data_IF_805863931340
#
_entry.id   IF_805863931340
#
_cell.length_a   1.000
_cell.length_b   1.000
_cell.length_c   1.000
_cell.angle_alpha   90.00
_cell.angle_beta   90.00
_cell.angle_gamma   90.00
#
_symmetry.space_group_name_H-M   'P 1'
#
loop_
_entity.id
_entity.type
_entity.pdbx_description
1 polymer ?
#
# COMPACT_ATOMS: atom_id res chain seq x y z
N UNK A 1 45.01 37.67 -49.25
CA UNK A 1 45.02 39.32 -48.62
C UNK A 1 44.35 39.88 -47.53
N UNK A 2 44.61 39.15 -46.55
CA UNK A 2 43.94 39.14 -45.10
C UNK A 2 44.02 40.99 -44.50
N UNK A 3 42.80 41.89 -44.65
CA UNK A 3 43.09 42.39 -43.54
C UNK A 3 42.24 42.65 -41.91
N UNK A 4 43.53 42.56 -41.25
CA UNK A 4 43.05 42.61 -39.67
C UNK A 4 42.73 44.34 -39.25
N UNK A 5 41.51 43.96 -38.75
CA UNK A 5 40.97 44.89 -37.59
C UNK A 5 41.57 44.77 -36.01
N UNK A 6 41.89 45.89 -35.69
CA UNK A 6 42.41 45.85 -34.16
C UNK A 6 41.37 46.31 -33.44
N UNK A 7 40.81 46.00 -32.40
CA UNK A 7 40.55 46.46 -31.01
C UNK A 7 41.02 46.90 -30.47
N UNK A 8 40.72 48.61 -29.73
CA UNK A 8 41.16 49.18 -28.97
C UNK A 8 40.12 49.22 -27.76
N UNK A 9 41.41 48.57 -26.60
CA UNK A 9 41.00 48.36 -25.53
C UNK A 9 40.67 49.55 -24.26
N UNK A 10 39.47 50.34 -24.15
CA UNK A 10 39.22 51.11 -23.24
C UNK A 10 39.31 51.10 -22.20
N UNK A 11 40.27 50.97 -21.18
CA UNK A 11 40.76 51.44 -19.97
C UNK A 11 39.59 52.39 -18.99
N UNK A 12 38.31 51.91 -18.70
CA UNK A 12 37.54 53.04 -18.06
C UNK A 12 37.97 52.26 -16.48
N UNK A 13 38.49 53.35 -15.45
CA UNK A 13 38.68 53.49 -14.26
C UNK A 13 37.22 53.01 -13.75
N UNK A 14 37.43 51.77 -12.38
CA UNK A 14 36.54 51.47 -11.61
C UNK A 14 37.08 51.88 -10.29
N UNK A 15 36.11 53.26 -9.78
CA UNK A 15 36.64 54.00 -8.78
C UNK A 15 35.44 54.63 -8.33
N UNK A 16 34.11 54.38 -9.05
CA UNK A 16 32.77 54.40 -8.46
C UNK A 16 31.58 53.49 -7.79
N UNK A 17 31.98 52.23 -7.78
CA UNK A 17 31.05 51.23 -7.97
C UNK A 17 31.08 50.63 -6.03
N UNK A 18 32.16 51.29 -6.16
CA UNK A 18 32.44 50.64 -4.56
C UNK A 18 31.76 51.59 -3.02
N UNK A 19 31.35 52.61 -3.67
CA UNK A 19 30.65 53.70 -2.81
C UNK A 19 29.55 53.37 -2.46
N UNK A 20 28.37 52.26 -3.83
CA UNK A 20 26.89 52.56 -4.18
C UNK A 20 26.49 50.68 -2.83
N UNK A 21 27.99 49.99 -2.68
CA UNK A 21 27.85 48.57 -2.66
C UNK A 21 27.87 48.73 -0.57
N UNK A 22 27.75 49.95 -0.03
CA UNK A 22 28.18 49.55 1.35
C UNK A 22 27.21 50.63 2.53
N UNK A 23 25.76 51.30 1.29
CA UNK A 23 24.59 51.46 1.93
C UNK A 23 23.49 50.55 1.31
N UNK A 24 23.63 49.19 1.14
CA UNK A 24 22.50 48.28 0.98
C UNK A 24 22.67 47.45 2.35
N UNK A 25 23.67 47.55 2.95
CA UNK A 25 23.87 46.39 4.01
C UNK A 25 23.48 46.68 5.47
N UNK A 26 22.59 47.64 5.74
CA UNK A 26 21.82 47.99 6.96
C UNK A 26 20.76 48.28 7.33
N UNK A 27 19.67 47.88 5.85
CA UNK A 27 18.49 47.18 6.00
C UNK A 27 18.47 46.47 6.20
N UNK A 28 18.30 45.24 7.21
CA UNK A 28 17.33 44.08 7.38
C UNK A 28 16.22 43.85 6.64
N UNK A 29 15.87 43.94 5.06
CA UNK A 29 15.00 43.68 4.73
C UNK A 29 14.83 41.83 5.17
N UNK A 30 13.84 41.87 5.68
CA UNK A 30 13.61 40.46 6.18
C UNK A 30 12.92 40.35 4.68
N UNK A 31 13.33 39.69 4.02
CA UNK A 31 12.80 38.83 2.91
C UNK A 31 12.45 37.63 3.75
N UNK A 32 10.86 37.57 3.76
CA UNK A 32 10.39 36.89 4.03
C UNK A 32 9.99 35.51 2.73
N UNK A 33 10.77 34.27 3.74
CA UNK A 33 10.83 33.25 2.88
C UNK A 33 9.35 33.02 1.92
N UNK A 34 9.01 33.67 0.79
CA UNK A 34 7.71 33.17 0.34
C UNK A 34 7.60 31.76 0.61
N UNK A 35 6.87 31.43 0.88
CA UNK A 35 6.78 30.01 2.10
C UNK A 35 6.14 29.60 0.84
N UNK A 36 6.37 28.51 -0.44
CA UNK A 36 6.24 27.80 -1.23
C UNK A 36 5.32 26.91 -0.89
N UNK A 37 4.19 26.96 -0.62
CA UNK A 37 2.82 26.16 -1.02
C UNK A 37 3.48 24.74 -1.68
N UNK A 38 4.19 23.79 -0.76
CA UNK A 38 4.25 22.46 -1.56
C UNK A 38 2.99 21.56 -2.18
N UNK A 39 2.69 21.58 -3.14
CA UNK A 39 1.60 20.58 -3.57
C UNK A 39 1.50 19.32 -4.20
N UNK A 40 0.64 18.27 -4.53
CA UNK A 40 0.49 17.46 -5.77
C UNK A 40 -0.17 17.49 -5.95
N UNK A 41 -0.83 17.14 -7.31
CA UNK A 41 -1.72 17.16 -7.77
C UNK A 41 -1.78 15.40 -7.75
N UNK A 42 -3.60 15.02 -7.28
CA UNK A 42 -3.95 13.91 -7.51
C UNK A 42 -5.93 13.46 -7.83
N UNK A 43 -5.81 12.84 -8.94
CA UNK A 43 -6.94 12.66 -9.55
C UNK A 43 -8.53 12.39 -8.84
N UNK A 44 -8.20 12.14 -7.40
CA UNK A 44 -9.51 11.76 -6.50
C UNK A 44 -9.53 13.02 -5.62
N UNK A 45 -8.41 13.73 -5.07
CA UNK A 45 -8.55 14.65 -4.21
C UNK A 45 -8.12 15.99 -5.11
N UNK A 46 -7.66 16.06 -5.98
CA UNK A 46 -7.26 17.69 -6.73
C UNK A 46 -6.13 18.06 -5.97
N UNK A 47 -5.48 19.01 -5.55
CA UNK A 47 -4.40 19.23 -4.72
C UNK A 47 -4.45 19.04 -3.36
N UNK A 48 -3.32 18.35 -3.13
CA UNK A 48 -2.85 17.86 -1.81
C UNK A 48 -1.95 18.72 -1.20
N UNK A 49 -2.02 19.09 -0.43
CA UNK A 49 -0.91 20.29 0.33
C UNK A 49 -0.15 19.65 1.40
N UNK A 50 1.07 19.87 1.15
CA UNK A 50 2.63 19.43 2.02
C UNK A 50 2.46 20.08 3.27
N UNK A 51 2.03 19.72 4.67
CA UNK A 51 1.65 20.94 5.74
C UNK A 51 3.58 21.50 6.19
N UNK A 52 4.69 20.61 6.59
CA UNK A 52 5.40 21.19 6.49
C UNK A 52 6.58 20.53 6.25
N UNK A 53 7.62 21.35 6.27
CA UNK A 53 9.18 20.66 5.71
C UNK A 53 9.47 19.48 6.00
N UNK A 54 9.23 18.99 7.22
CA UNK A 54 9.66 17.66 7.53
C UNK A 54 8.63 16.59 6.83
N UNK A 55 7.27 16.80 6.63
CA UNK A 55 6.80 15.51 5.95
C UNK A 55 7.04 15.84 4.37
N UNK A 56 7.58 17.08 3.42
CA UNK A 56 7.98 17.00 2.45
C UNK A 56 9.27 16.16 2.59
N UNK A 57 10.22 16.41 3.07
CA UNK A 57 11.52 15.72 3.16
C UNK A 57 11.91 13.97 3.30
N UNK A 58 10.67 13.93 4.18
CA UNK A 58 10.07 12.15 4.46
C UNK A 58 9.52 12.14 2.76
N UNK A 59 9.06 12.99 2.15
CA UNK A 59 8.30 12.34 0.72
C UNK A 59 9.42 12.20 -0.40
N UNK A 60 10.35 12.66 -0.20
CA UNK A 60 11.79 13.33 -0.80
C UNK A 60 12.57 11.60 -0.85
N UNK A 61 12.86 11.21 0.46
CA UNK A 61 13.64 10.30 1.18
C UNK A 61 13.35 9.09 0.13
N UNK A 62 14.50 8.35 -0.40
CA UNK A 62 14.26 7.33 -1.53
C UNK A 62 13.68 6.13 -1.07
N UNK A 63 13.75 6.07 0.43
CA UNK A 63 12.60 4.82 1.02
C UNK A 63 11.09 5.26 0.86
N UNK A 64 10.50 6.05 0.22
CA UNK A 64 9.61 6.90 0.35
C UNK A 64 9.09 6.84 -1.43
N UNK A 65 10.21 7.47 -2.18
CA UNK A 65 9.73 7.62 -3.61
C UNK A 65 9.68 5.74 -3.65
N UNK A 66 10.35 4.60 -3.64
CA UNK A 66 10.45 3.60 -3.67
C UNK A 66 8.97 3.35 -3.93
N UNK A 67 7.85 3.77 -3.50
CA UNK A 67 6.13 3.50 -3.43
C UNK A 67 6.03 3.75 -5.06
N UNK A 68 6.31 4.57 -5.33
CA UNK A 68 6.06 5.20 -6.63
C UNK A 68 6.19 3.61 -7.76
N UNK A 69 7.03 2.84 -7.34
CA UNK A 69 7.03 1.70 -8.31
C UNK A 69 6.47 0.10 -7.52
N UNK A 70 5.67 0.54 -6.53
CA UNK A 70 4.82 -0.71 -5.85
C UNK A 70 3.60 -0.20 -6.42
N UNK A 71 2.90 -1.27 -7.04
CA UNK A 71 1.32 -1.13 -7.59
C UNK A 71 0.29 -1.39 -5.79
N UNK A 72 -0.59 -0.42 -6.26
CA UNK A 72 -1.55 -0.85 -4.88
C UNK A 72 -2.41 -2.01 -4.95
N UNK A 73 -3.03 -2.20 -6.37
CA UNK A 73 -3.45 -3.07 -6.64
C UNK A 73 -2.75 -4.52 -7.39
N UNK A 74 -1.69 -4.67 -7.09
CA UNK A 74 -0.65 -5.60 -7.52
C UNK A 74 -1.22 -5.82 -8.86
N UNK A 75 -1.24 -7.61 -9.17
CA UNK A 75 -1.67 -8.01 -10.67
C UNK A 75 -3.18 -7.42 -11.14
N UNK A 76 -3.86 -6.62 -10.17
CA UNK A 76 -5.60 -6.23 -10.73
C UNK A 76 -5.43 -6.02 -12.27
N UNK A 77 -4.54 -5.08 -12.54
CA UNK A 77 -4.49 -4.68 -13.58
C UNK A 77 -4.47 -5.63 -15.07
N UNK A 78 -4.57 -6.78 -14.60
CA UNK A 78 -4.93 -7.93 -15.31
C UNK A 78 -6.04 -7.67 -15.91
N UNK A 79 -7.26 -7.08 -15.17
CA UNK A 79 -8.11 -7.50 -14.81
C UNK A 79 -8.92 -6.32 -15.41
N UNK A 80 -8.66 -5.10 -14.26
CA UNK A 80 -8.92 -3.53 -14.63
C UNK A 80 -7.71 -2.87 -15.16
N UNK A 81 -7.73 -2.49 -16.38
CA UNK A 81 -6.21 -2.09 -17.12
C UNK A 81 -6.39 -0.50 -16.46
N UNK A 82 -7.17 0.01 -15.86
CA UNK A 82 -7.12 1.31 -15.23
C UNK A 82 -6.23 0.83 -13.65
N UNK A 83 -6.53 0.06 -13.17
CA UNK A 83 -5.56 -0.03 -12.30
C UNK A 83 -4.37 -0.39 -11.97
N UNK A 84 -3.90 1.09 -12.07
CA UNK A 84 -2.24 1.49 -12.55
C UNK A 84 -1.81 2.54 -10.78
N UNK A 85 -2.15 2.61 -10.11
CA UNK A 85 -2.23 3.51 -9.24
C UNK A 85 -1.59 2.63 -8.12
N UNK A 86 -0.16 3.63 -8.01
CA UNK A 86 0.90 3.17 -6.57
C UNK A 86 0.41 3.62 -5.13
N UNK A 87 1.25 2.78 -4.44
CA UNK A 87 1.19 3.14 -3.01
C UNK A 87 1.48 4.46 -2.47
N UNK A 88 2.51 5.32 -3.71
CA UNK A 88 3.01 6.62 -3.06
C UNK A 88 1.49 7.32 -3.77
N UNK A 89 0.29 6.91 -4.42
CA UNK A 89 -0.37 7.88 -3.96
C UNK A 89 -1.54 7.85 -3.05
N UNK A 90 -1.57 6.34 -2.69
CA UNK A 90 -1.97 5.97 -1.66
C UNK A 90 -2.00 6.43 -0.04
N UNK A 91 -0.77 6.57 -0.08
CA UNK A 91 0.28 7.43 1.30
C UNK A 91 -0.23 8.85 0.97
N UNK A 92 -0.20 9.34 0.13
CA UNK A 92 -0.59 10.79 0.11
C UNK A 92 -1.87 11.05 0.35
N UNK A 93 -2.53 10.30 -0.20
CA UNK A 93 -4.32 10.38 0.06
C UNK A 93 -4.56 10.07 1.68
N UNK A 94 -4.36 9.60 1.90
CA UNK A 94 -4.31 8.92 3.13
C UNK A 94 -3.85 10.23 3.69
N UNK A 95 -3.10 10.88 4.17
CA UNK A 95 -2.31 12.43 4.84
C UNK A 95 -3.14 13.34 4.31
N UNK A 96 -3.65 13.30 3.30
CA UNK A 96 -5.03 14.41 2.96
C UNK A 96 -5.99 14.22 3.81
N UNK A 97 -6.64 12.80 3.55
CA UNK A 97 -7.31 12.16 4.62
C UNK A 97 -7.37 12.39 5.95
N UNK A 98 -6.09 12.28 6.32
CA UNK A 98 -6.07 12.74 7.86
C UNK A 98 -5.85 14.19 8.14
N UNK A 99 -4.86 14.97 7.17
CA UNK A 99 -5.29 16.51 7.45
C UNK A 99 -6.87 16.95 7.85
N UNK A 100 -7.98 16.97 6.92
CA UNK A 100 -9.39 17.08 6.87
C UNK A 100 -9.65 16.20 8.35
N UNK A 101 -8.97 15.06 8.83
CA UNK A 101 -9.57 14.24 10.15
C UNK A 101 -9.29 15.71 11.51
N UNK A 102 -8.03 15.57 11.35
CA UNK A 102 -7.52 16.94 12.43
C UNK A 102 -8.13 17.83 12.33
N UNK A 103 -8.48 18.93 11.18
CA UNK A 103 -9.16 19.88 11.34
C UNK A 103 -10.53 19.83 11.89
N UNK A 104 -11.21 18.78 11.06
CA UNK A 104 -12.55 18.60 11.96
C UNK A 104 -12.82 18.27 13.42
N UNK A 105 -11.82 17.51 13.82
CA UNK A 105 -11.65 17.06 14.89
C UNK A 105 -11.42 17.72 16.40
N UNK A 106 -10.44 19.51 15.35
CA UNK A 106 -10.58 19.99 15.95
C UNK A 106 -11.24 21.03 16.68
N UNK A 107 -12.25 21.75 15.33
CA UNK A 107 -13.40 22.07 15.25
C UNK A 107 -14.30 22.02 16.07
N UNK A 108 -14.60 20.73 16.60
CA UNK A 108 -14.91 20.19 17.03
C UNK A 108 -14.92 20.12 18.63
N UNK A 109 -13.63 20.92 19.58
CA UNK A 109 -12.95 21.03 20.68
C UNK A 109 -12.04 19.67 20.64
N UNK A 110 -11.89 18.72 19.95
CA UNK A 110 -10.75 17.93 20.41
C UNK A 110 -9.55 18.31 20.63
N UNK A 111 -8.77 18.89 21.41
CA UNK A 111 -7.55 19.40 21.37
C UNK A 111 -6.44 18.47 21.36
N UNK A 112 -5.69 19.04 19.89
CA UNK A 112 -4.72 17.75 19.31
C UNK A 112 -3.44 19.02 18.67
N UNK A 113 -2.73 18.69 19.51
CA UNK A 113 -1.45 19.23 19.71
C UNK A 113 -0.44 19.43 18.74
N UNK A 114 0.42 20.71 18.03
CA UNK A 114 0.77 20.75 16.97
C UNK A 114 1.83 19.59 16.49
N UNK A 115 2.46 18.74 17.35
CA UNK A 115 3.22 17.58 17.69
C UNK A 115 2.63 16.69 17.63
N UNK A 116 1.21 15.81 17.88
CA UNK A 116 0.50 15.23 17.75
C UNK A 116 -0.45 15.28 16.39
N UNK A 117 -0.93 16.48 15.76
CA UNK A 117 -0.95 16.72 14.47
C UNK A 117 0.42 16.40 13.81
N UNK A 118 1.54 16.33 14.03
CA UNK A 118 2.61 16.15 12.96
C UNK A 118 3.17 14.31 13.04
N UNK A 119 2.83 14.37 14.30
CA UNK A 119 2.80 12.47 14.60
C UNK A 119 1.73 11.43 13.68
N UNK A 120 -0.05 12.14 13.88
CA UNK A 120 -0.41 11.97 12.99
C UNK A 120 -0.06 11.99 11.58
N UNK A 121 0.31 12.95 11.11
CA UNK A 121 0.70 13.15 9.29
C UNK A 121 2.11 11.79 8.90
N UNK A 122 2.88 11.84 9.72
CA UNK A 122 3.76 11.17 9.80
C UNK A 122 3.34 9.45 9.76
N UNK A 123 2.70 9.28 10.68
CA UNK A 123 2.61 7.90 11.02
C UNK A 123 1.43 7.07 9.94
N UNK A 124 0.20 8.04 9.64
CA UNK A 124 -0.30 7.63 8.55
C UNK A 124 0.45 7.97 6.55
N UNK A 125 1.22 8.63 6.84
CA UNK A 125 2.14 8.53 5.50
C UNK A 125 2.96 7.47 5.47
N UNK A 126 3.67 6.88 6.31
CA UNK A 126 4.24 5.73 6.46
C UNK A 126 3.91 4.47 6.21
N UNK A 127 2.88 4.62 6.85
CA UNK A 127 2.07 3.34 7.08
C UNK A 127 2.64 1.90 6.24
N UNK A 128 2.09 2.14 5.35
CA UNK A 128 2.42 1.15 3.88
C UNK A 128 3.85 1.12 3.73
N UNK A 129 4.45 1.98 3.99
CA UNK A 129 6.20 2.04 3.40
C UNK A 129 7.46 0.66 3.43
N UNK A 130 6.88 -0.13 4.38
CA UNK A 130 7.03 -1.68 4.37
C UNK A 130 6.56 -2.67 3.22
N UNK A 131 5.67 -1.84 2.60
CA UNK A 131 4.97 -3.03 1.90
C UNK A 131 6.13 -3.43 0.50
N UNK A 132 6.75 -4.58 0.39
CA UNK A 132 7.32 -5.09 -1.22
C UNK A 132 6.45 -5.14 -2.71
N UNK A 133 7.10 -5.59 -3.44
CA UNK A 133 5.99 -5.71 -4.59
C UNK A 133 6.01 -6.58 -4.54
N UNK A 134 4.38 -6.42 -4.94
CA UNK A 134 3.15 -7.61 -5.31
C UNK A 134 2.90 -8.33 -3.80
N UNK A 135 3.25 -7.04 -2.69
CA UNK A 135 3.16 -7.14 -1.33
C UNK A 135 2.84 -8.40 -1.23
N UNK A 136 1.59 -9.45 -1.19
CA UNK A 136 0.81 -10.53 -0.73
C UNK A 136 1.80 -11.86 -1.31
N UNK A 137 1.96 -11.57 -2.89
CA UNK A 137 2.79 -12.52 -3.49
C UNK A 137 3.88 -12.75 -2.65
N UNK A 138 4.71 -11.70 -2.06
CA UNK A 138 6.16 -11.62 -1.68
C UNK A 138 6.11 -11.98 -0.41
N UNK A 139 5.21 -11.68 0.55
CA UNK A 139 5.16 -11.89 1.98
C UNK A 139 4.47 -13.78 2.11
N UNK A 140 4.08 -13.62 1.14
CA UNK A 140 3.95 -15.47 1.19
C UNK A 140 5.06 -16.08 0.41
N UNK A 141 5.75 -15.76 0.25
CA UNK A 141 6.80 -16.70 -0.85
C UNK A 141 8.71 -16.59 -0.74
N UNK A 142 8.82 -15.21 -0.32
CA UNK A 142 10.11 -14.81 -0.12
C UNK A 142 10.64 -13.89 1.23
N UNK A 143 9.65 -13.53 1.43
CA UNK A 143 9.77 -13.10 2.97
C UNK A 143 8.78 -13.55 3.84
N UNK A 144 9.03 -14.71 4.21
CA UNK A 144 8.21 -15.71 5.07
C UNK A 144 7.89 -14.81 6.27
N UNK A 145 6.51 -15.01 7.06
CA UNK A 145 6.05 -14.98 8.15
C UNK A 145 6.22 -13.05 8.89
N UNK A 146 6.76 -12.44 7.59
CA UNK A 146 6.92 -10.97 8.31
C UNK A 146 5.87 -10.15 7.37
N UNK A 147 5.01 -9.86 8.06
CA UNK A 147 4.40 -8.83 8.05
C UNK A 147 4.93 -7.32 7.88
N UNK A 148 3.74 -6.45 6.56
CA UNK A 148 4.39 -5.30 6.42
C UNK A 148 4.25 -4.17 7.00
N UNK A 149 3.52 -4.35 8.49
CA UNK A 149 3.90 -3.40 9.29
C UNK A 149 5.25 -3.37 10.15
N UNK A 150 5.21 -4.70 10.47
CA UNK A 150 6.41 -5.08 11.32
C UNK A 150 7.90 -4.04 10.18
N UNK A 151 7.79 -4.35 8.78
CA UNK A 151 8.27 -3.84 7.74
C UNK A 151 8.83 -2.39 8.00
N UNK A 152 7.33 -1.92 7.99
CA UNK A 152 7.14 -0.20 8.13
C UNK A 152 7.69 0.57 9.24
N UNK A 153 7.71 -0.35 10.13
CA UNK A 153 8.28 0.08 11.92
C UNK A 153 9.71 -0.07 11.73
N UNK A 154 10.18 -0.87 10.68
CA UNK A 154 12.22 -0.92 10.67
C UNK A 154 12.44 0.31 9.64
N UNK A 155 11.98 0.85 8.93
CA UNK A 155 11.83 2.07 7.83
C UNK A 155 12.00 3.01 9.23
N UNK A 156 10.43 3.05 9.84
CA UNK A 156 10.65 4.53 10.78
C UNK A 156 11.47 4.53 11.61
N UNK A 157 12.18 3.70 12.35
CA UNK A 157 13.06 3.30 12.94
C UNK A 157 14.21 4.05 12.45
N UNK A 158 14.50 3.46 11.26
CA UNK A 158 15.98 3.88 10.59
C UNK A 158 15.95 5.31 10.29
N UNK A 159 14.28 5.68 9.24
CA UNK A 159 14.41 7.28 8.85
C UNK A 159 14.18 8.09 10.44
N UNK A 160 13.54 7.82 11.47
CA UNK A 160 13.69 8.61 13.01
C UNK A 160 14.97 8.70 13.79
N UNK A 161 15.97 8.19 13.16
CA UNK A 161 17.96 7.90 13.52
C UNK A 161 18.71 8.93 12.45
N UNK A 162 17.64 8.99 11.37
CA UNK A 162 18.56 9.91 9.88
C UNK A 162 17.65 11.55 10.43
N UNK A 163 16.30 11.46 11.03
CA UNK A 163 15.81 12.75 11.56
C UNK A 163 16.07 12.67 12.52
N UNK A 164 16.93 13.16 13.52
CA UNK A 164 17.20 13.07 15.10
C UNK A 164 16.41 13.22 15.96
N UNK A 165 15.18 11.69 15.96
CA UNK A 165 14.18 11.47 16.75
C UNK A 165 13.15 11.99 16.35
N UNK A 166 12.95 12.85 15.51
CA UNK A 166 11.84 13.51 15.03
C UNK A 166 10.56 12.60 14.74
N UNK A 167 10.27 11.56 14.46
CA UNK A 167 9.50 10.37 14.23
C UNK A 167 8.67 9.48 15.55
N UNK A 168 9.65 10.15 16.49
CA UNK A 168 9.79 9.05 17.78
C UNK A 168 7.67 9.42 18.27
N UNK A 169 7.41 10.46 18.24
CA UNK A 169 6.00 10.13 19.03
C UNK A 169 5.07 9.75 17.41
N UNK A 170 4.77 9.84 16.73
CA UNK A 170 4.65 9.10 15.07
C UNK A 170 4.66 7.34 15.11
N UNK A 171 6.02 6.93 15.59
CA UNK A 171 6.25 5.67 16.09
C UNK A 171 5.33 5.05 16.72
N UNK A 172 5.21 5.91 18.48
CA UNK A 172 5.04 5.49 19.46
C UNK A 172 2.84 4.91 19.29
N UNK A 173 2.46 6.28 18.26
CA UNK A 173 1.54 6.63 17.87
C UNK A 173 1.02 5.27 16.73
N UNK A 174 2.03 5.14 15.96
CA UNK A 174 1.63 3.64 15.15
C UNK A 174 1.83 2.29 16.04
N UNK A 175 2.55 2.27 16.60
CA UNK A 175 2.77 0.96 17.64
C UNK A 175 1.38 0.94 18.67
N UNK A 176 0.40 2.01 18.77
CA UNK A 176 -0.31 1.87 20.00
C UNK A 176 0.11 2.46 21.27
N UNK A 177 1.43 2.56 21.28
CA UNK A 177 1.88 2.37 22.35
C UNK A 177 1.57 3.94 23.36
N UNK A 178 0.96 4.95 22.29
CA UNK A 178 0.53 6.07 22.96
C UNK A 178 -0.69 6.49 23.69
N UNK A 179 -0.74 7.03 24.67
CA UNK A 179 -2.05 7.08 25.59
C UNK A 179 -3.15 7.27 24.75
N UNK A 180 -3.57 7.95 23.92
CA UNK A 180 -4.47 8.64 23.53
C UNK A 180 -5.15 7.48 22.21
N UNK A 181 -5.90 6.85 22.65
CA UNK A 181 -6.39 5.87 21.79
C UNK A 181 -6.90 6.33 19.96
N UNK A 182 -8.02 7.22 19.55
CA UNK A 182 -8.12 7.82 19.23
C UNK A 182 -7.20 7.82 17.75
N UNK A 183 -6.06 7.91 18.42
CA UNK A 183 -5.06 8.49 17.27
C UNK A 183 -4.35 7.49 16.36
N UNK A 184 -4.76 6.35 17.49
CA UNK A 184 -4.20 4.91 16.48
C UNK A 184 -4.72 4.36 15.64
N UNK A 185 -6.39 5.07 16.13
CA UNK A 185 -8.03 4.45 15.08
C UNK A 185 -8.24 5.36 14.08
N UNK A 186 -7.32 6.76 13.81
CA UNK A 186 -7.33 6.76 12.67
C UNK A 186 -6.78 6.57 11.45
N UNK A 187 -5.25 5.91 11.96
CA UNK A 187 -4.63 4.99 11.19
C UNK A 187 -5.16 3.91 10.76
N UNK A 188 -5.26 2.54 12.22
CA UNK A 188 -5.28 1.58 11.53
C UNK A 188 -6.72 0.94 12.88
N UNK A 189 -7.66 1.14 12.44
CA UNK A 189 -9.11 0.60 12.74
C UNK A 189 -10.53 -0.39 11.67
N UNK A 190 -11.12 -0.15 11.49
CA UNK A 190 -12.60 -0.94 10.84
C UNK A 190 -13.18 0.47 10.10
N UNK A 191 -12.79 1.82 10.70
CA UNK A 191 -13.20 3.35 9.88
C UNK A 191 -11.69 4.14 9.50
N UNK A 192 -10.67 4.18 9.25
CA UNK A 192 -9.84 4.88 9.03
C UNK A 192 -9.25 5.27 8.05
N UNK A 193 -8.46 6.38 8.04
CA UNK A 193 -7.70 7.16 6.79
C UNK A 193 -7.03 6.58 5.74
N UNK A 194 -7.05 4.81 6.41
CA UNK A 194 -6.45 4.03 4.92
C UNK A 194 -7.54 3.36 4.11
N UNK A 195 -8.49 2.78 5.30
CA UNK A 195 -9.32 2.55 4.65
C UNK A 195 -10.26 3.05 3.43
N UNK A 196 -10.68 4.46 3.77
CA UNK A 196 -11.27 5.38 3.43
C UNK A 196 -10.55 5.75 2.01
N UNK A 197 -8.86 6.17 2.21
CA UNK A 197 -8.42 6.42 0.45
C UNK A 197 -8.50 5.06 -0.26
N UNK A 198 -7.68 3.63 0.20
CA UNK A 198 -7.50 2.56 -0.75
C UNK A 198 -9.46 2.76 -1.31
N UNK A 199 -10.40 1.72 -0.69
CA UNK A 199 -11.69 2.16 -1.38
C UNK A 199 -12.22 3.01 -2.03
N UNK A 200 -12.03 4.60 -2.01
CA UNK A 200 -12.39 5.51 -3.13
C UNK A 200 -11.28 5.62 -3.62
N UNK A 201 -10.12 5.37 -3.98
CA UNK A 201 -9.15 5.23 -4.53
C UNK A 201 -8.88 4.33 -6.24
N UNK A 202 -9.16 2.62 -5.35
CA UNK A 202 -9.12 1.68 -5.98
C UNK A 202 -10.72 1.54 -6.70
N UNK A 203 -11.84 1.97 -6.30
CA UNK A 203 -13.16 2.13 -6.97
C UNK A 203 -12.83 3.09 -8.53
N UNK A 204 -12.18 3.91 -8.18
CA UNK A 204 -11.73 4.79 -9.54
C UNK A 204 -11.05 4.64 -9.94
N UNK A 205 -9.77 3.74 -9.75
CA UNK A 205 -8.99 3.55 -10.78
C UNK A 205 -9.27 1.70 -11.66
N UNK A 206 -9.83 1.36 -10.64
CA UNK A 206 -10.89 0.06 -11.11
C UNK A 206 -11.69 -0.11 -12.24
N UNK A 207 -12.77 1.07 -11.94
CA UNK A 207 -14.06 1.44 -12.56
C UNK A 207 -15.30 0.89 -11.75
N UNK A 208 -14.82 0.01 -10.76
CA UNK A 208 -15.94 -1.21 -9.57
C UNK A 208 -16.65 0.80 -8.82
N UNK A 209 -17.75 0.80 -9.42
CA UNK A 209 -18.35 2.49 -8.75
C UNK A 209 -18.65 2.26 -7.37
N UNK A 210 -19.33 0.59 -7.07
CA UNK A 210 -19.73 0.28 -5.54
C UNK A 210 -18.46 0.94 -4.36
N UNK A 211 -17.02 0.83 -4.88
CA UNK A 211 -16.18 1.49 -3.99
C UNK A 211 -16.29 2.92 -3.66
N UNK A 212 -17.12 3.35 -4.36
CA UNK A 212 -17.25 5.02 -4.51
C UNK A 212 -18.03 5.39 -3.02
N UNK A 213 -16.95 5.48 -1.93
CA UNK A 213 -17.56 6.00 -0.59
C UNK A 213 -17.39 7.47 -0.41
N UNK A 214 -18.01 8.59 0.02
CA UNK A 214 -18.37 9.71 1.10
C UNK A 214 -17.24 9.91 2.04
N UNK A 215 -16.12 10.08 1.86
CA UNK A 215 -14.88 10.05 2.86
C UNK A 215 -15.21 11.35 3.79
N UNK A 216 -15.26 12.49 2.90
CA UNK A 216 -15.18 13.96 3.44
C UNK A 216 -16.74 13.83 4.07
N UNK A 217 -17.97 13.27 4.09
CA UNK A 217 -19.06 12.86 4.93
C UNK A 217 -18.52 11.98 6.35
N UNK A 218 -17.90 10.70 6.38
CA UNK A 218 -17.40 10.11 7.55
C UNK A 218 -16.86 11.09 8.10
N UNK A 219 -16.17 11.63 7.56
CA UNK A 219 -14.73 12.66 8.51
C UNK A 219 -15.43 13.34 9.00
N UNK A 220 -16.68 14.28 8.46
CA UNK A 220 -17.16 15.61 8.98
C UNK A 220 -18.04 15.11 9.96
N UNK A 221 -18.53 13.88 10.47
CA UNK A 221 -19.37 12.93 11.38
C UNK A 221 -18.33 11.94 13.00
N UNK A 222 -16.82 12.17 12.18
CA UNK A 222 -16.43 11.84 12.99
C UNK A 222 -15.98 12.85 14.58
N UNK A 223 -16.03 11.95 15.61
CA UNK A 223 -16.08 12.98 17.28
C UNK A 223 -14.70 12.05 18.00
N UNK A 224 -14.55 12.70 19.09
CA UNK A 224 -13.32 12.15 19.75
C UNK A 224 -14.49 12.02 21.80
N UNK A 225 -14.44 10.95 22.09
CA UNK A 225 -15.40 11.01 23.62
C UNK A 225 -14.84 9.76 24.24
N UNK A 226 -14.02 9.96 25.08
CA UNK A 226 -13.11 9.43 26.25
C UNK A 226 -11.58 9.02 25.78
N UNK A 227 -11.20 9.36 24.62
CA UNK A 227 -10.20 9.39 23.90
C UNK A 227 -10.26 8.11 22.60
N UNK A 228 -11.48 7.96 22.42
CA UNK A 228 -11.93 6.80 21.42
C UNK A 228 -12.53 7.63 20.48
N UNK A 229 -12.44 7.28 19.25
CA UNK A 229 -12.72 7.53 18.22
C UNK A 229 -14.66 7.21 18.16
N UNK A 230 -15.85 7.79 17.70
CA UNK A 230 -16.96 7.63 17.68
C UNK A 230 -17.15 8.45 16.33
N UNK A 231 -18.50 7.80 15.78
CA UNK A 231 -19.35 9.03 14.68
C UNK A 231 -20.12 9.30 15.33
N UNK A 232 -20.88 10.21 15.11
CA UNK A 232 -22.28 11.14 15.24
C UNK A 232 -23.02 10.11 14.34
N UNK A 233 -24.48 10.46 15.37
CA UNK A 233 -25.66 9.64 14.98
C UNK A 233 -26.29 9.91 13.31
N UNK A 234 -25.89 10.98 12.88
CA UNK A 234 -26.13 11.65 11.61
C UNK A 234 -25.35 10.63 10.63
N UNK A 235 -24.31 10.60 10.91
CA UNK A 235 -22.78 9.44 10.14
C UNK A 235 -23.41 8.02 9.98
N UNK A 236 -24.57 7.62 10.45
CA UNK A 236 -25.02 5.69 10.48
C UNK A 236 -25.25 5.46 9.15
N UNK A 237 -25.83 6.12 8.33
CA UNK A 237 -25.93 5.74 6.92
C UNK A 237 -24.93 5.88 5.98
N UNK A 238 -23.84 6.40 6.41
CA UNK A 238 -22.77 6.60 5.83
C UNK A 238 -21.39 5.70 5.77
N UNK A 239 -21.72 4.75 7.66
CA UNK A 239 -21.11 3.98 7.97
C UNK A 239 -21.46 2.66 7.03
N UNK A 240 -22.59 2.44 7.38
CA UNK A 240 -23.12 1.46 6.19
C UNK A 240 -23.01 1.34 4.77
N UNK A 241 -22.89 2.32 4.25
CA UNK A 241 -22.62 2.67 2.82
C UNK A 241 -20.79 2.23 2.88
N UNK A 242 -20.29 2.44 3.78
CA UNK A 242 -18.76 2.46 3.72
C UNK A 242 -18.53 0.92 3.89
N UNK A 243 -19.08 0.07 4.72
CA UNK A 243 -19.45 -0.75 5.27
C UNK A 243 -19.62 -2.10 3.60
N UNK A 244 -20.70 -1.80 3.36
CA UNK A 244 -21.30 -2.51 2.35
C UNK A 244 -20.35 -2.25 1.13
N UNK A 245 -19.91 -0.73 0.39
CA UNK A 245 -18.73 -0.78 -0.18
C UNK A 245 -17.22 -1.51 -0.03
N UNK A 246 -17.19 -1.77 0.72
CA UNK A 246 -16.03 -2.49 1.55
C UNK A 246 -16.46 -3.82 0.86
N UNK A 247 -17.62 -4.56 1.72
CA UNK A 247 -17.67 -5.77 1.18
C UNK A 247 -18.11 -5.88 -0.62
N UNK A 248 -18.29 -4.98 -1.37
CA UNK A 248 -18.29 -5.21 -3.13
C UNK A 248 -17.25 -4.92 -3.40
N UNK A 249 -16.19 -4.14 -2.95
CA UNK A 249 -14.84 -4.43 -3.32
C UNK A 249 -14.54 -5.19 -3.43
N UNK A 250 -14.31 -5.77 -1.90
CA UNK A 250 -13.43 -7.31 -1.52
C UNK A 250 -13.85 -8.30 -2.57
N UNK A 251 -15.39 -8.58 -2.77
CA UNK A 251 -15.92 -9.53 -4.07
C UNK A 251 -15.45 -8.83 -5.47
N UNK A 252 -15.41 -8.08 -5.63
CA UNK A 252 -15.71 -7.71 -7.02
C UNK A 252 -14.47 -7.13 -7.74
N UNK A 253 -13.44 -6.77 -6.88
CA UNK A 253 -11.99 -6.17 -7.40
C UNK A 253 -10.88 -6.94 -6.77
N UNK A 254 -10.34 -6.83 -5.20
CA UNK A 254 -9.67 -7.92 -4.74
C UNK A 254 -9.33 -9.48 -4.28
N UNK A 255 -10.81 -9.77 -4.50
CA UNK A 255 -10.96 -11.32 -4.47
C UNK A 255 -11.62 -11.43 -6.19
N UNK A 256 -11.49 -10.64 -7.18
CA UNK A 256 -11.58 -11.02 -8.88
C UNK A 256 -11.32 -12.26 -8.73
N UNK A 257 -11.46 -13.31 -9.34
CA UNK A 257 -10.97 -14.79 -9.85
C UNK A 257 -10.05 -14.57 -10.44
N UNK A 258 -9.83 -13.84 -11.84
CA UNK A 258 -8.71 -13.41 -12.30
C UNK A 258 -7.38 -12.52 -11.70
N UNK A 259 -7.63 -11.40 -11.01
CA UNK A 259 -6.80 -10.70 -10.06
C UNK A 259 -6.35 -12.27 -9.17
N UNK A 260 -7.03 -12.98 -8.44
CA UNK A 260 -6.71 -14.15 -7.19
C UNK A 260 -5.83 -14.88 -7.64
N UNK A 261 -5.73 -15.83 -9.22
CA UNK A 261 -5.00 -16.50 -10.14
C UNK A 261 -4.31 -16.27 -10.75
N UNK A 262 -3.74 -15.27 -10.90
CA UNK A 262 -2.63 -13.98 -11.04
C UNK A 262 -1.70 -13.69 -9.93
N UNK A 263 -1.98 -13.51 -9.19
CA UNK A 263 -1.47 -13.37 -7.55
C UNK A 263 -1.30 -15.37 -7.04
N UNK A 264 -1.87 -15.97 -6.96
CA UNK A 264 -1.67 -17.24 -6.61
C UNK A 264 -0.34 -17.64 -7.63
N UNK A 265 -0.62 -17.26 -9.22
CA UNK A 265 0.71 -17.85 -10.06
C UNK A 265 2.26 -17.24 -9.60
N UNK A 266 1.93 -15.87 -9.09
CA UNK A 266 3.05 -15.23 -8.96
C UNK A 266 4.22 -15.96 -7.67
N UNK A 267 2.75 -16.30 -6.78
CA UNK A 267 3.45 -16.75 -5.49
C UNK A 267 3.81 -17.66 -5.54
N UNK A 268 3.39 -18.91 -6.53
CA UNK A 268 4.17 -20.21 -6.92
C UNK A 268 5.47 -19.88 -8.06
N UNK A 269 5.38 -19.33 -8.72
CA UNK A 269 6.65 -18.67 -9.42
C UNK A 269 8.06 -18.44 -9.01
N UNK A 270 7.85 -17.28 -7.48
CA UNK A 270 8.81 -16.33 -6.68
C UNK A 270 9.06 -18.21 -5.64
N UNK A 271 8.11 -19.08 -5.48
CA UNK A 271 8.97 -20.33 -4.47
C UNK A 271 9.21 -20.92 -5.47
N UNK A 272 9.46 -21.05 -6.69
CA UNK A 272 9.90 -22.11 -7.69
C UNK A 272 11.37 -21.75 -7.51
N UNK A 273 11.15 -20.20 -7.96
CA UNK A 273 12.86 -19.71 -8.17
C UNK A 273 13.87 -19.54 -7.05
N UNK A 274 12.98 -19.24 -5.40
CA UNK A 274 13.61 -19.17 -4.41
C UNK A 274 14.52 -21.01 -3.93
N UNK A 275 13.62 -22.21 -4.51
CA UNK A 275 13.52 -23.54 -4.46
C UNK A 275 14.77 -23.47 -5.12
N UNK A 276 14.53 -23.40 -6.47
CA UNK A 276 15.92 -23.07 -7.77
C UNK A 276 17.21 -22.94 -6.97
N UNK A 277 17.12 -21.04 -7.22
CA UNK A 277 18.21 -20.73 -6.45
C UNK A 277 19.38 -21.44 -5.02
N UNK A 278 18.05 -21.81 -4.30
CA UNK A 278 18.87 -23.04 -2.98
C UNK A 278 19.21 -23.59 -3.43
N UNK A 279 19.02 -24.61 -4.79
CA UNK A 279 19.95 -25.28 -5.23
C UNK A 279 21.36 -25.30 -5.80
N UNK A 280 21.23 -24.09 -5.61
CA UNK A 280 22.40 -23.47 -6.28
C UNK A 280 22.97 -22.89 -7.97
N UNK A 281 21.23 -23.08 -8.24
CA UNK A 281 21.07 -22.50 -9.74
C UNK A 281 20.80 -21.15 -9.76
N UNK A 282 21.69 -20.66 -10.71
CA UNK A 282 21.74 -18.47 -10.67
C UNK A 282 20.61 -18.21 -12.04
N UNK A 283 19.79 -17.84 -11.37
CA UNK A 283 18.52 -16.87 -11.52
C UNK A 283 18.90 -15.76 -12.37
N UNK A 284 18.75 -15.43 -13.39
CA UNK A 284 18.86 -13.77 -13.99
C UNK A 284 17.73 -12.83 -13.20
N UNK A 285 18.44 -12.07 -12.23
CA UNK A 285 17.10 -11.18 -11.92
C UNK A 285 18.22 -10.25 -11.13
N UNK A 286 17.74 -8.94 -10.37
CA UNK A 286 18.21 -7.83 -9.73
C UNK A 286 19.32 -8.83 -8.68
N UNK A 287 19.98 -7.80 -7.54
CA UNK A 287 21.12 -8.14 -6.79
C UNK A 287 19.64 -8.88 -5.58
N UNK A 288 19.03 -7.44 -4.97
CA UNK A 288 18.36 -7.48 -4.09
C UNK A 288 17.47 -8.72 -4.20
N UNK A 289 16.35 -9.10 -5.13
CA UNK A 289 15.94 -10.05 -5.20
C UNK A 289 16.15 -11.69 -5.16
N UNK A 290 17.23 -11.39 -5.90
CA UNK A 290 18.63 -12.38 -5.48
C UNK A 290 18.71 -12.95 -3.94
N UNK A 291 19.25 -11.59 -3.14
CA UNK A 291 19.57 -11.66 -1.68
C UNK A 291 18.86 -12.60 -0.92
N UNK A 292 17.35 -12.12 -0.99
CA UNK A 292 16.09 -12.43 -0.68
C UNK A 292 15.54 -14.16 -0.79
N UNK A 293 16.18 -14.56 -1.94
CA UNK A 293 15.69 -15.86 -2.42
C UNK A 293 16.90 -16.84 -1.86
N UNK A 294 18.12 -16.50 -1.91
CA UNK A 294 19.21 -17.01 -1.28
C UNK A 294 19.26 -17.16 0.19
N UNK A 295 18.42 -16.18 1.09
CA UNK A 295 18.66 -16.35 2.41
C UNK A 295 17.33 -16.24 2.80
N UNK A 296 17.47 -17.11 4.06
CA UNK A 296 15.97 -17.15 5.03
C UNK A 296 16.24 -16.00 5.56
N UNK A 297 15.32 -14.84 5.84
CA UNK A 297 14.81 -14.09 6.49
C UNK A 297 13.63 -14.13 7.02
N UNK A 298 13.73 -13.84 8.07
CA UNK A 298 12.98 -13.75 9.52
C UNK A 298 12.40 -11.82 10.21
N UNK A 299 11.84 -12.02 10.95
CA UNK A 299 11.69 -10.87 11.50
C UNK A 299 12.80 -10.25 12.54
N UNK A 300 13.02 -11.32 13.24
CA UNK A 300 13.99 -11.41 14.20
C UNK A 300 15.57 -10.99 13.70
N UNK A 301 15.99 -11.73 12.23
CA UNK A 301 17.33 -11.73 11.50
C UNK A 301 16.87 -10.36 10.58
N UNK A 302 15.80 -9.60 10.40
CA UNK A 302 16.04 -8.19 9.60
C UNK A 302 16.28 -7.36 10.00
N UNK A 303 17.61 -7.01 9.77
CA UNK A 303 18.72 -6.16 10.09
C UNK A 303 18.23 -4.95 9.49
N UNK A 304 20.07 -3.83 9.58
CA UNK A 304 19.80 -2.93 8.71
C UNK A 304 20.30 -3.19 7.48
N UNK A 305 21.24 -3.95 6.85
CA UNK A 305 21.60 -4.64 5.61
C UNK A 305 20.09 -5.12 5.18
N UNK A 306 19.69 -6.16 5.56
CA UNK A 306 18.47 -6.61 5.38
C UNK A 306 17.50 -5.32 4.55
N UNK A 307 16.94 -4.41 5.13
CA UNK A 307 16.76 -3.03 5.34
C UNK A 307 17.51 -2.18 3.68
N UNK A 308 18.35 -2.34 3.70
CA UNK A 308 19.05 -1.66 3.00
C UNK A 308 18.40 -2.19 1.09
N UNK A 309 19.00 -3.71 0.94
CA UNK A 309 18.33 -4.61 0.16
C UNK A 309 16.56 -4.29 -0.08
N UNK A 310 16.14 -4.71 1.13
CA UNK A 310 14.29 -4.19 0.63
C UNK A 310 14.40 -3.52 -0.13
N UNK A 311 14.86 -2.33 0.61
CA UNK A 311 14.65 -0.41 0.13
C UNK A 311 14.78 -0.33 -1.27
N UNK A 312 15.32 -1.46 -1.96
CA UNK A 312 15.42 -1.47 -3.13
C UNK A 312 14.46 -2.63 -4.00
N UNK A 313 13.74 -3.30 -3.50
CA UNK A 313 13.37 -4.31 -3.91
C UNK A 313 11.55 -3.32 -4.78
N UNK A 314 11.27 -3.32 -5.84
CA UNK A 314 10.12 -3.26 -6.43
C UNK A 314 9.16 -4.08 -7.39
N UNK A 315 8.27 -3.93 -8.02
CA UNK A 315 7.45 -4.33 -8.81
C UNK A 315 8.34 -4.90 -10.22
N UNK A 316 9.02 -3.64 -10.44
CA UNK A 316 10.00 -4.06 -11.53
C UNK A 316 11.29 -4.93 -11.46
N UNK A 317 11.69 -5.16 -10.28
CA UNK A 317 12.70 -6.18 -10.44
C UNK A 317 11.94 -7.62 -10.13
N UNK A 318 10.75 -8.01 -9.78
CA UNK A 318 9.52 -9.14 -10.56
C UNK A 318 9.17 -9.42 -11.74
N UNK A 319 8.87 -7.76 -12.15
CA UNK A 319 8.36 -8.70 -13.78
C UNK A 319 9.77 -8.30 -14.34
N UNK A 320 10.84 -7.93 -14.50
CA UNK A 320 12.19 -8.07 -15.29
C UNK A 320 12.64 -9.22 -14.86
N UNK A 321 12.57 -9.90 -13.91
CA UNK A 321 12.76 -11.16 -13.39
C UNK A 321 11.86 -12.50 -14.02
N UNK A 322 10.95 -11.85 -14.21
CA UNK A 322 9.47 -12.88 -15.17
C UNK A 322 9.55 -13.02 -16.71
N UNK A 323 10.51 -12.17 -16.74
CA UNK A 323 10.68 -11.47 -18.03
C UNK A 323 11.70 -12.59 -18.69
N UNK A 324 12.99 -12.53 -18.05
CA UNK A 324 13.93 -13.27 -17.46
C UNK A 324 13.79 -15.26 -17.68
N UNK A 325 13.02 -15.08 -16.77
CA UNK A 325 12.64 -16.56 -16.69
C UNK A 325 11.86 -17.30 -17.37
N UNK A 326 11.17 -16.71 -18.20
CA UNK A 326 10.27 -17.20 -19.24
C UNK A 326 11.42 -18.68 -20.40
N UNK A 327 12.73 -17.90 -20.64
CA UNK A 327 13.62 -18.76 -21.39
C UNK A 327 14.75 -19.67 -20.72
N UNK A 328 14.04 -19.99 -19.12
CA UNK A 328 15.26 -21.07 -18.40
C UNK A 328 14.79 -22.20 -18.15
N UNK A 329 15.74 -23.40 -18.48
CA UNK A 329 15.08 -24.74 -18.90
C UNK A 329 14.10 -25.47 -17.72
N UNK A 330 13.89 -24.81 -16.55
CA UNK A 330 12.85 -25.37 -15.81
C UNK A 330 11.77 -25.04 -16.02
N UNK A 331 11.06 -26.17 -16.44
CA UNK A 331 9.53 -26.04 -17.19
C UNK A 331 8.49 -25.64 -16.27
N UNK A 332 8.62 -25.43 -14.83
CA UNK A 332 7.48 -24.74 -14.17
C UNK A 332 7.90 -23.39 -14.06
N UNK A 333 9.04 -22.89 -13.99
CA UNK A 333 9.49 -21.27 -13.80
C UNK A 333 9.27 -20.42 -15.18
N UNK A 334 9.38 -21.43 -16.10
CA UNK A 334 9.46 -20.82 -17.48
C UNK A 334 8.13 -20.66 -17.92
N UNK A 335 7.36 -21.96 -17.74
CA UNK A 335 5.67 -22.03 -17.98
C UNK A 335 5.37 -20.87 -17.17
N UNK A 336 5.07 -20.68 -15.45
CA UNK A 336 4.41 -20.23 -14.76
C UNK A 336 4.81 -18.73 -15.09
N UNK A 337 6.04 -18.54 -15.60
CA UNK A 337 6.33 -17.02 -16.01
C UNK A 337 5.91 -16.23 -16.91
N UNK A 338 5.97 -17.51 -18.10
CA UNK A 338 4.95 -17.24 -18.88
C UNK A 338 3.58 -16.99 -19.12
N UNK A 339 2.81 -17.43 -18.48
CA UNK A 339 1.91 -17.16 -17.77
C UNK A 339 1.14 -16.04 -17.20
N UNK A 340 2.04 -15.57 -16.63
CA UNK A 340 1.86 -13.95 -16.16
C UNK A 340 2.27 -13.38 -17.39
N UNK A 341 2.86 -13.37 -18.03
CA UNK A 341 3.72 -11.81 -18.63
C UNK A 341 2.60 -11.99 -19.80
N UNK A 342 1.92 -13.68 -20.38
CA UNK A 342 1.22 -13.36 -21.82
C UNK A 342 -0.79 -13.08 -20.99
N UNK A 343 -0.42 -13.26 -20.08
CA UNK A 343 -2.08 -13.05 -19.43
C UNK A 343 -2.58 -14.60 -19.89
N UNK A 344 -2.25 -15.57 -19.96
CA UNK A 344 -2.51 -16.80 -20.41
C UNK A 344 -2.66 -17.45 -18.48
N UNK A 345 -3.80 -16.94 -17.98
CA UNK A 345 -3.46 -17.55 -16.32
C UNK A 345 -4.30 -18.50 -16.68
N UNK A 346 -4.25 -19.88 -15.12
CA UNK A 346 -4.62 -21.00 -14.96
C UNK A 346 -6.43 -20.36 -15.23
N UNK A 347 -6.80 -21.65 -15.25
CA UNK A 347 -8.54 -21.64 -15.03
C UNK A 347 -9.02 -21.82 -13.42
N UNK A 348 -9.45 -20.63 -13.02
CA UNK A 348 -10.06 -21.28 -11.15
C UNK A 348 -11.65 -21.39 -11.51
N UNK A 349 -11.87 -22.19 -10.92
CA UNK A 349 -13.35 -22.67 -10.50
C UNK A 349 -13.53 -22.08 -8.82
N UNK A 350 -14.66 -21.20 -8.65
CA UNK A 350 -14.82 -20.90 -7.01
C UNK A 350 -16.55 -21.39 -7.23
N UNK A 351 -16.64 -22.17 -5.39
CA UNK A 351 -17.38 -22.66 -4.76
C UNK A 351 -18.17 -22.47 -3.42
N UNK A 352 -19.05 -22.78 -2.96
CA UNK A 352 -18.98 -22.34 -1.15
C UNK A 352 -18.66 -24.34 -1.01
N UNK A 353 -18.65 -25.00 -2.14
CA UNK A 353 -17.66 -26.33 -0.97
C UNK A 353 -16.51 -27.25 -1.76
N UNK A 354 -16.01 -27.74 -1.13
CA UNK A 354 -14.61 -27.79 -1.57
C UNK A 354 -14.62 -29.05 -2.71
N UNK A 355 -13.66 -28.73 -3.48
CA UNK A 355 -13.55 -30.08 -4.67
C UNK A 355 -13.48 -31.44 -4.00
N UNK A 356 -13.80 -31.88 -4.48
CA UNK A 356 -13.81 -33.71 -4.18
C UNK A 356 -12.06 -33.98 -4.96
N UNK A 357 -11.52 -34.69 -4.10
CA UNK A 357 -10.18 -35.27 -3.74
C UNK A 357 -10.25 -35.73 -5.02
N UNK A 358 -10.99 -36.53 -5.63
CA UNK A 358 -10.75 -37.55 -6.58
C UNK A 358 -10.57 -36.78 -8.24
N UNK A 359 -11.10 -35.23 -8.36
CA UNK A 359 -11.20 -34.97 -9.18
C UNK A 359 -9.87 -33.99 -9.02
N UNK A 360 -9.08 -33.12 -8.52
CA UNK A 360 -7.60 -32.52 -8.16
C UNK A 360 -6.98 -34.07 -8.52
N UNK A 361 -7.01 -35.00 -8.14
CA UNK A 361 -6.28 -36.05 -8.54
C UNK A 361 -5.99 -36.64 -10.05
N UNK A 362 -7.23 -36.87 -10.44
CA UNK A 362 -7.11 -37.01 -12.10
C UNK A 362 -6.81 -36.05 -12.76
N UNK A 363 -6.93 -34.60 -12.16
CA UNK A 363 -6.46 -33.68 -13.04
C UNK A 363 -4.77 -33.60 -13.17
N UNK A 364 -4.32 -33.89 -11.99
CA UNK A 364 -2.65 -33.98 -11.40
C UNK A 364 -2.13 -35.08 -12.82
N UNK A 365 -2.94 -36.50 -12.33
CA UNK A 365 -2.23 -37.69 -13.41
C UNK A 365 -2.61 -37.45 -14.26
N UNK A 366 -3.39 -36.72 -15.38
CA UNK A 366 -3.77 -36.32 -16.16
C UNK A 366 -2.32 -35.11 -16.73
N UNK A 367 -2.24 -34.16 -15.82
CA UNK A 367 -1.21 -33.40 -16.57
C UNK A 367 0.34 -33.51 -16.46
N UNK A 368 0.67 -34.37 -15.47
CA UNK A 368 1.83 -35.21 -15.41
C UNK A 368 2.11 -35.98 -16.56
N UNK A 369 1.08 -36.94 -17.06
CA UNK A 369 1.59 -37.26 -18.09
C UNK A 369 1.84 -36.61 -19.69
N UNK A 370 0.76 -35.66 -19.74
CA UNK A 370 0.85 -34.62 -21.08
C UNK A 370 2.12 -33.91 -21.00
N UNK A 371 2.46 -33.67 -19.81
CA UNK A 371 3.81 -32.87 -19.84
C UNK A 371 4.77 -33.43 -18.79
N UNK A 372 5.19 -34.59 -19.10
CA UNK A 372 6.64 -35.31 -17.94
C UNK A 372 7.22 -34.82 -17.62
N UNK A 373 6.06 -34.37 -16.02
CA UNK A 373 6.81 -33.84 -14.99
C UNK A 373 6.01 -34.90 -13.41
N UNK A 374 6.64 -35.00 -12.50
CA UNK A 374 6.40 -35.63 -11.64
C UNK A 374 4.51 -35.04 -10.79
N UNK A 375 4.18 -35.93 -10.03
CA UNK A 375 3.42 -35.40 -9.61
C UNK A 375 2.99 -34.87 -8.68
N UNK A 376 4.41 -34.59 -7.50
CA UNK A 376 4.78 -32.99 -6.47
C UNK A 376 5.13 -31.87 -7.95
N UNK A 377 5.34 -32.23 -8.86
CA UNK A 377 5.71 -30.68 -9.72
C UNK A 377 4.19 -30.46 -9.83
N UNK A 378 2.93 -31.21 -10.43
CA UNK A 378 2.23 -30.88 -10.39
C UNK A 378 1.48 -29.76 -9.47
N UNK A 379 1.76 -29.63 -8.63
CA UNK A 379 1.26 -28.60 -7.41
C UNK A 379 1.66 -27.02 -7.66
N UNK A 380 1.92 -27.14 -8.69
CA UNK A 380 3.27 -25.57 -8.91
C UNK A 380 1.36 -25.37 -10.06
N UNK A 381 0.94 -25.93 -10.65
CA UNK A 381 -0.12 -25.87 -11.68
C UNK A 381 -1.07 -26.37 -11.55
N UNK A 382 -1.68 -27.23 -10.92
CA UNK A 382 -3.13 -28.06 -10.30
C UNK A 382 -3.03 -27.59 -8.37
N UNK A 383 -4.23 -26.70 -8.02
CA UNK A 383 -4.19 -26.90 -6.32
C UNK A 383 -5.45 -26.00 -6.01
N UNK A 384 -5.50 -26.16 -4.73
CA UNK A 384 -6.46 -25.88 -4.00
C UNK A 384 -6.89 -24.96 -3.02
N UNK A 385 -7.75 -24.00 -3.00
CA UNK A 385 -7.78 -23.12 -1.20
C UNK A 385 -8.88 -22.95 -0.91
N UNK A 386 -8.49 -21.88 -0.28
CA UNK A 386 -9.94 -21.23 0.23
C UNK A 386 -9.81 -19.14 0.52
N UNK A 387 -10.91 -19.08 0.08
CA UNK A 387 -10.82 -17.56 0.36
C UNK A 387 -12.05 -16.79 1.69
N UNK A 388 -11.71 -16.01 2.52
CA UNK A 388 -12.40 -15.70 3.68
C UNK A 388 -12.10 -14.47 3.38
N UNK A 389 -13.68 -13.96 3.33
CA UNK A 389 -13.51 -12.27 4.15
C UNK A 389 -14.77 -11.81 4.61
N UNK A 390 -14.60 -10.85 5.56
CA UNK A 390 -15.89 -10.54 7.08
C UNK A 390 -15.49 -8.99 5.97
N UNK A 391 -17.04 -8.41 5.88
CA UNK A 391 -16.83 -6.74 6.27
C UNK A 391 -16.64 -6.09 7.45
N UNK A 392 -17.27 -6.67 8.59
CA UNK A 392 -17.13 -5.93 9.87
C UNK A 392 -16.58 -6.65 10.78
N UNK A 393 -15.91 -6.93 12.08
CA UNK A 393 -15.69 -7.64 13.27
C UNK A 393 -15.91 -6.44 14.24
N UNK A 394 -17.02 -6.87 14.98
CA UNK A 394 -17.25 -6.11 16.44
C UNK A 394 -16.26 -6.48 17.58
N UNK A 395 -15.62 -7.69 17.63
CA UNK A 395 -14.97 -8.29 18.87
C UNK A 395 -13.46 -7.58 18.02
N UNK A 396 -13.05 -7.25 17.03
CA UNK A 396 -11.97 -6.80 16.54
C UNK A 396 -11.74 -5.28 17.26
N UNK A 397 -12.26 -4.41 16.39
CA UNK A 397 -12.22 -2.85 16.60
C UNK A 397 -13.82 -2.27 16.21
N UNK A 398 -15.08 -2.28 17.55
CA UNK A 398 -16.04 -1.45 17.03
C UNK A 398 -16.19 -0.22 16.41
N UNK A 399 -17.24 0.02 15.52
CA UNK A 399 -17.42 1.17 15.17
C UNK A 399 -18.28 1.88 16.50
N UNK A 400 -18.20 2.68 16.98
CA UNK A 400 -19.01 3.43 18.02
C UNK A 400 -19.91 4.56 17.23
N UNK A 401 -20.83 4.40 17.26
CA UNK A 401 -22.33 5.79 17.24
C UNK A 401 -22.59 6.28 18.17
N UNK A 402 -21.81 8.06 18.47
CA UNK A 402 -22.43 8.65 19.40
C UNK A 402 -23.81 9.43 19.15
N UNK A 403 -25.20 9.20 20.12
CA UNK A 403 -26.38 9.52 19.54
C UNK A 403 -26.30 10.85 20.38
N UNK A 404 -26.91 11.13 20.17
CA UNK A 404 -27.71 12.46 20.90
C UNK A 404 -28.09 12.56 22.23
N UNK A 405 -28.50 11.47 22.80
CA UNK A 405 -28.51 11.42 24.31
C UNK A 405 -27.04 11.01 24.96
N UNK A 406 -26.49 11.20 24.20
CA UNK A 406 -25.01 10.89 24.43
C UNK A 406 -24.65 9.58 24.71
N UNK A 407 -25.28 8.75 24.47
CA UNK A 407 -24.99 7.43 24.56
C UNK A 407 -24.28 6.69 23.85
N UNK A 408 -23.22 5.79 23.50
CA UNK A 408 -21.92 5.37 22.68
C UNK A 408 -22.99 3.48 22.20
N UNK A 409 -23.14 3.36 21.12
CA UNK A 409 -24.10 1.97 20.39
C UNK A 409 -22.74 1.33 19.32
N UNK A 410 -22.79 0.30 19.28
CA UNK A 410 -21.99 -0.25 17.87
C UNK A 410 -22.76 -0.17 17.00
N UNK A 411 -22.47 0.31 15.57
CA UNK A 411 -22.75 0.37 14.36
C UNK A 411 -23.83 -0.33 14.40
N UNK A 412 -24.22 -1.71 14.13
CA UNK A 412 -24.74 -2.94 14.55
C UNK A 412 -26.18 -3.08 14.88
N UNK A 413 -26.04 -2.57 16.60
CA UNK A 413 -27.11 -1.93 17.58
C UNK A 413 -27.28 -1.00 16.91
N UNK A 414 -27.21 0.22 17.01
CA UNK A 414 -27.47 1.76 16.11
C UNK A 414 -28.28 1.67 15.27
N UNK A 415 -27.95 0.87 14.45
CA UNK A 415 -28.54 0.96 12.45
C UNK A 415 -29.74 0.41 13.00
N UNK A 416 -30.74 0.66 12.09
CA UNK A 416 -32.19 0.24 11.51
C UNK A 416 -31.88 -0.36 10.40
N UNK A 417 -31.05 -1.16 9.84
CA UNK A 417 -30.87 -2.13 8.52
C UNK A 417 -30.31 -3.20 9.20
N UNK A 418 -31.52 -4.41 9.07
CA UNK A 418 -31.26 -5.32 9.35
C UNK A 418 -29.73 -6.40 8.57
N UNK A 419 -29.63 -6.20 7.49
CA UNK A 419 -28.32 -6.84 6.74
C UNK A 419 -26.98 -6.23 7.71
N UNK A 420 -26.77 -5.58 7.92
CA UNK A 420 -25.78 -5.30 9.19
C UNK A 420 -25.14 -6.25 9.85
N UNK A 421 -26.00 -7.07 10.45
CA UNK A 421 -25.79 -8.22 11.12
C UNK A 421 -25.14 -9.48 10.56
N UNK A 422 -25.38 -9.53 8.96
CA UNK A 422 -24.90 -9.88 7.89
C UNK A 422 -23.63 -9.65 7.15
N UNK A 423 -23.15 -8.35 7.40
CA UNK A 423 -21.75 -7.86 7.07
C UNK A 423 -20.59 -8.99 8.67
N UNK A 424 -21.10 -8.70 9.37
CA UNK A 424 -20.43 -9.85 10.22
C UNK A 424 -20.10 -10.71 10.25
N UNK A 425 -20.90 -11.59 9.08
CA UNK A 425 -20.48 -13.11 9.12
C UNK A 425 -19.18 -12.96 7.84
N UNK A 426 -18.45 -14.62 8.53
CA UNK A 426 -17.47 -14.89 7.33
C UNK A 426 -18.15 -15.66 6.53
N UNK A 427 -17.68 -15.08 5.00
CA UNK A 427 -18.05 -15.61 3.76
C UNK A 427 -17.04 -16.37 3.43
N UNK A 428 -17.01 -17.84 3.04
CA UNK A 428 -15.99 -18.48 2.83
C UNK A 428 -16.01 -19.36 1.34
N UNK A 429 -15.67 -19.34 0.60
CA UNK A 429 -15.20 -19.55 -0.92
C UNK A 429 -14.26 -20.24 -1.04
N UNK A 430 -14.61 -21.95 -1.62
CA UNK A 430 -13.57 -22.69 -2.00
C UNK A 430 -13.25 -22.38 -3.63
N UNK A 431 -11.35 -22.20 -3.90
CA UNK A 431 -11.08 -22.56 -5.06
C UNK A 431 -10.09 -23.52 -5.53
N UNK A 432 -10.45 -23.83 -6.91
CA UNK A 432 -9.18 -25.17 -7.34
C UNK A 432 -8.89 -24.29 -8.76
N UNK A 433 -7.92 -24.38 -8.98
CA UNK A 433 -6.85 -23.75 -10.22
C UNK A 433 -6.25 -25.12 -10.96
N UNK A 434 -6.07 -24.85 -12.19
CA UNK A 434 -5.44 -25.93 -13.27
C UNK A 434 -5.66 -25.18 -14.13
N UNK A 435 -4.98 -25.76 -15.06
CA UNK A 435 -4.59 -25.75 -17.10
C UNK A 435 -6.08 -25.72 -17.47
N UNK A 436 -5.79 -24.45 -18.42
CA UNK A 436 -7.27 -24.84 -19.43
C UNK A 436 -7.51 -25.73 -20.07
N UNK A 437 -6.58 -26.17 -20.64
CA UNK A 437 -6.62 -27.58 -21.67
C UNK A 437 -6.71 -28.27 -21.14
N UNK A 438 -6.97 -28.75 -19.80
CA UNK A 438 -7.09 -30.09 -18.70
C UNK A 438 -8.81 -29.94 -18.88
N UNK A 439 -9.70 -28.94 -19.73
CA UNK A 439 -11.33 -28.78 -19.26
C UNK A 439 -11.89 -28.92 -20.68
#
# INVERSE_FOLDING_TARGET
>A
MAKTCPFKIWKVKFSFVFKFLIFVTQNNVIVNEINKLKIFNDPIYGFITIPNPLIYDLIQHPYFQRLRRISQMGLSYLVYPGANHTRFHHALGCMHLMQKAVDVLRFKGVSISPEEENALYIAILLHDIGHGPFSHAMEKSIVEDVQHEAISLLFMNQLNTEFNGKLSLAIQVFRGDYHRKFMLQLISSQLDMDRMDYLKRDSFYSGVAEGNVNSERLIQMMNVVDDVLVIEEKGIYSVEKFLMSRRLMYWQAYLHKTSLVAELILTKVLKRAKELTQKGIILPCSESLLFFMQNKITIETFDSENLGFFSQLDDFDIISALKSWQKQDDFILSSLSKMIINRDLLKIKLSEEKAPPEELQALKERFALENNVSLAETNYFIFKGKIKNQAYSKEAEPIRILKKDKTIEDVVEASDQLNLKSLSKFVTKYYMCFPKQLV
#
